data_IF_605132060536
#
_entry.id   IF_605132060536
#
_cell.length_a   1.000
_cell.length_b   1.000
_cell.length_c   1.000
_cell.angle_alpha   90.00
_cell.angle_beta   90.00
_cell.angle_gamma   90.00
#
_symmetry.space_group_name_H-M   'P 1'
#
loop_
_entity.id
_entity.type
_entity.pdbx_description
1 polymer ?
#
# COMPACT_ATOMS: atom_id res chain seq x y z
N UNK A 1 14.40 -1.41 -7.54
CA UNK A 1 13.46 -2.44 -6.81
C UNK A 1 13.25 -2.23 -5.48
N UNK A 2 13.51 -0.74 -4.63
CA UNK A 2 13.77 -0.25 -3.79
C UNK A 2 12.47 0.83 -2.94
N UNK A 3 11.29 0.59 -2.65
CA UNK A 3 10.20 1.68 -2.24
C UNK A 3 8.88 0.85 -2.06
N UNK A 4 8.43 -0.16 -1.13
CA UNK A 4 7.25 -0.46 -1.03
C UNK A 4 6.83 -0.18 0.17
N UNK A 5 7.25 0.50 1.43
CA UNK A 5 7.52 0.74 2.87
C UNK A 5 6.49 1.83 3.08
N UNK A 6 5.44 1.81 3.36
CA UNK A 6 4.52 3.24 3.74
C UNK A 6 5.43 4.13 4.50
N UNK A 7 5.04 5.26 4.97
CA UNK A 7 5.05 6.61 5.79
C UNK A 7 3.84 6.20 6.66
N UNK A 8 2.93 5.03 7.34
CA UNK A 8 2.22 5.04 8.08
C UNK A 8 2.94 4.01 9.37
N UNK A 9 4.37 3.52 9.17
CA UNK A 9 4.90 3.18 9.83
C UNK A 9 5.64 3.72 10.60
N UNK A 10 6.31 5.47 10.37
CA UNK A 10 6.81 6.02 10.86
C UNK A 10 6.03 6.68 11.95
N UNK A 11 4.40 7.33 11.52
CA UNK A 11 3.55 7.12 11.93
C UNK A 11 3.26 6.81 13.57
N UNK A 12 2.90 5.48 13.13
CA UNK A 12 2.62 5.15 14.40
C UNK A 12 3.47 4.50 15.24
N UNK A 13 4.68 4.72 15.21
CA UNK A 13 6.18 4.73 16.22
C UNK A 13 6.61 5.92 16.31
N UNK A 14 5.93 6.67 15.92
CA UNK A 14 6.01 8.50 16.44
C UNK A 14 5.35 8.61 17.32
N UNK A 15 4.19 8.68 17.57
CA UNK A 15 2.95 9.22 18.74
C UNK A 15 2.73 8.28 19.66
N UNK A 16 3.70 7.19 19.75
CA UNK A 16 3.58 6.73 21.38
C UNK A 16 4.26 7.68 22.55
N UNK A 17 2.77 8.38 23.25
CA UNK A 17 2.98 8.95 24.42
C UNK A 17 4.05 10.09 24.39
N UNK A 18 4.96 10.43 24.05
CA UNK A 18 5.97 12.15 23.88
C UNK A 18 5.57 13.09 23.22
N UNK A 19 4.06 13.22 22.63
CA UNK A 19 3.71 14.41 22.56
C UNK A 19 3.98 15.88 23.61
N UNK A 20 3.80 15.24 24.92
CA UNK A 20 3.70 16.21 25.78
C UNK A 20 5.03 16.83 26.44
N UNK A 21 6.12 16.26 25.87
CA UNK A 21 7.43 16.81 26.65
C UNK A 21 8.05 17.51 25.57
N UNK A 22 7.75 17.30 24.13
CA UNK A 22 8.07 18.05 23.10
C UNK A 22 7.39 19.53 22.95
N UNK A 23 6.26 19.53 23.80
CA UNK A 23 5.21 21.06 23.53
C UNK A 23 6.34 21.39 25.04
N UNK A 24 6.44 21.03 25.95
CA UNK A 24 7.30 21.60 27.30
C UNK A 24 8.61 22.23 26.87
N UNK A 25 8.76 23.21 27.01
CA UNK A 25 9.93 24.95 27.44
C UNK A 25 11.49 23.61 27.36
N UNK A 26 11.09 22.85 28.31
CA UNK A 26 12.69 22.09 28.53
C UNK A 26 12.64 20.84 27.58
N UNK A 27 11.55 20.22 27.24
CA UNK A 27 12.08 19.23 26.02
C UNK A 27 12.19 19.90 25.08
N UNK A 28 11.76 21.09 24.36
CA UNK A 28 11.94 21.83 23.18
C UNK A 28 13.68 21.84 23.07
N UNK A 29 14.44 23.27 24.51
CA UNK A 29 15.51 22.83 24.36
C UNK A 29 16.65 21.47 25.01
N UNK A 30 16.13 20.73 24.92
CA UNK A 30 16.76 19.68 24.84
C UNK A 30 16.98 18.40 23.41
N UNK A 31 15.70 19.05 22.90
CA UNK A 31 15.70 18.40 21.42
C UNK A 31 16.39 19.29 20.41
N UNK A 32 16.71 20.84 20.89
CA UNK A 32 17.49 22.14 20.17
C UNK A 32 18.68 21.90 20.47
N UNK A 33 19.30 21.20 21.38
CA UNK A 33 20.60 20.65 21.73
C UNK A 33 21.57 19.55 21.07
N UNK A 34 20.45 18.89 20.76
CA UNK A 34 21.15 17.61 19.55
C UNK A 34 21.71 18.47 18.24
N UNK A 35 22.49 19.50 18.17
CA UNK A 35 23.02 19.63 16.95
C UNK A 35 24.31 18.71 16.33
N UNK A 36 25.27 17.81 16.70
CA UNK A 36 25.94 17.17 16.20
C UNK A 36 25.54 15.50 16.55
N UNK A 37 26.82 14.93 15.69
CA UNK A 37 26.52 13.09 15.24
C UNK A 37 26.54 12.94 17.14
N UNK A 38 27.50 13.69 18.01
CA UNK A 38 28.13 13.19 19.12
C UNK A 38 27.32 13.24 20.34
N UNK A 39 26.41 14.63 20.19
CA UNK A 39 25.31 14.89 21.01
C UNK A 39 24.40 13.94 20.56
N UNK A 40 23.42 13.42 19.62
CA UNK A 40 22.89 12.47 19.50
C UNK A 40 23.39 10.93 19.92
N UNK A 41 24.66 10.43 19.84
CA UNK A 41 25.16 9.10 20.04
C UNK A 41 25.22 8.80 21.72
N UNK A 42 25.37 10.36 22.14
CA UNK A 42 25.69 10.12 23.54
C UNK A 42 24.13 9.83 24.24
N UNK A 43 23.07 10.99 23.57
CA UNK A 43 21.58 11.15 23.87
C UNK A 43 20.82 9.71 23.62
N UNK A 44 21.73 9.16 22.62
CA UNK A 44 20.85 7.19 22.30
C UNK A 44 21.30 6.80 23.42
N UNK A 45 22.88 6.63 23.74
CA UNK A 45 23.55 5.77 24.82
C UNK A 45 22.69 6.04 26.21
N UNK A 46 21.98 7.40 26.83
CA UNK A 46 21.67 7.30 27.88
C UNK A 46 20.06 7.01 27.91
N UNK A 47 20.32 5.81 28.55
CA UNK A 47 18.69 5.23 29.12
C UNK A 47 17.94 5.83 30.38
N UNK A 48 18.51 7.19 30.87
CA UNK A 48 17.76 7.82 31.42
C UNK A 48 17.22 8.89 30.83
N UNK A 49 17.61 8.80 29.49
CA UNK A 49 16.73 9.89 28.78
C UNK A 49 15.37 9.56 28.35
N UNK A 50 14.59 10.83 28.35
CA UNK A 50 13.23 10.38 27.49
C UNK A 50 12.79 9.88 26.51
N UNK A 51 11.89 8.67 26.15
CA UNK A 51 12.38 8.28 25.01
C UNK A 51 12.19 8.97 23.50
N UNK A 52 11.40 10.33 23.75
CA UNK A 52 11.49 11.42 22.73
C UNK A 52 12.73 11.89 22.38
N UNK A 53 13.87 11.91 23.12
CA UNK A 53 14.87 12.59 22.96
C UNK A 53 15.64 12.00 22.36
N UNK A 54 15.37 10.41 22.63
CA UNK A 54 16.39 9.39 22.22
C UNK A 54 16.08 9.00 20.88
N UNK A 55 14.74 9.15 20.58
CA UNK A 55 13.82 8.88 19.43
C UNK A 55 14.40 9.86 18.40
N UNK A 56 14.20 10.86 19.19
CA UNK A 56 15.05 12.63 17.87
C UNK A 56 16.37 12.07 17.64
N UNK A 57 17.00 11.60 18.17
CA UNK A 57 18.79 11.75 18.73
C UNK A 57 19.12 10.30 17.42
N UNK A 58 18.31 9.32 17.42
CA UNK A 58 18.28 8.57 16.55
C UNK A 58 18.17 8.52 14.85
N UNK A 59 17.10 9.50 15.13
CA UNK A 59 16.61 10.01 13.50
C UNK A 59 17.16 10.99 12.57
N UNK A 60 17.92 12.04 13.77
CA UNK A 60 19.26 12.81 13.93
C UNK A 60 20.50 11.90 12.78
N UNK A 61 21.11 11.10 13.32
CA UNK A 61 21.52 10.16 13.14
C UNK A 61 21.77 9.35 11.67
N UNK A 62 20.42 8.56 11.81
CA UNK A 62 20.05 8.22 10.72
C UNK A 62 19.92 8.85 9.47
N UNK A 63 19.40 10.48 9.45
CA UNK A 63 19.00 10.79 7.85
C UNK A 63 21.11 11.61 7.67
N UNK A 64 21.62 11.33 8.26
CA UNK A 64 23.21 11.93 8.89
C UNK A 64 23.66 10.55 7.34
N UNK A 65 24.27 10.60 6.33
CA UNK A 65 24.84 9.42 5.23
C UNK A 65 25.80 8.83 6.35
N UNK A 66 26.86 9.60 6.93
CA UNK A 66 28.02 9.28 7.35
C UNK A 66 27.44 8.13 8.80
N UNK A 67 26.54 8.63 9.26
CA UNK A 67 26.08 7.74 10.91
C UNK A 67 24.90 6.99 10.20
N UNK A 68 24.03 6.54 9.24
CA UNK A 68 23.08 6.18 9.25
C UNK A 68 23.18 4.73 9.24
N UNK A 69 24.20 4.25 8.58
CA UNK A 69 24.49 2.50 8.80
C UNK A 69 24.61 1.98 10.35
N UNK A 70 25.57 2.91 10.81
CA UNK A 70 26.30 2.60 12.50
C UNK A 70 24.69 3.18 13.66
N UNK A 71 23.88 4.11 12.87
CA UNK A 71 22.71 4.02 13.45
C UNK A 71 21.16 2.96 13.53
N UNK A 72 21.50 2.46 11.94
CA UNK A 72 21.01 0.87 11.95
C UNK A 72 20.97 0.31 12.95
N UNK A 73 22.11 -0.46 12.99
CA UNK A 73 22.71 -1.55 13.10
C UNK A 73 22.69 -1.70 14.93
N UNK A 74 22.66 -0.33 15.65
CA UNK A 74 22.72 -0.54 16.80
C UNK A 74 21.13 -0.10 17.14
N UNK A 75 20.03 0.59 16.34
CA UNK A 75 18.54 0.98 16.49
C UNK A 75 17.94 -0.71 16.55
N UNK A 76 18.33 -1.55 15.70
CA UNK A 76 17.78 -3.06 15.94
C UNK A 76 18.04 -3.89 17.05
N UNK A 77 18.60 -3.32 18.32
CA UNK A 77 19.01 -3.79 19.38
C UNK A 77 18.19 -3.13 20.50
N UNK A 78 17.81 -1.83 20.35
CA UNK A 78 17.31 -0.74 21.26
C UNK A 78 16.67 -0.99 22.01
N UNK A 79 16.51 -0.85 23.45
CA UNK A 79 15.48 -1.22 24.38
C UNK A 79 14.22 -0.44 23.99
N UNK A 80 14.17 0.62 23.26
CA UNK A 80 12.99 1.65 22.79
C UNK A 80 12.29 0.57 21.59
N UNK A 81 10.90 0.17 21.55
CA UNK A 81 10.49 -0.82 20.34
C UNK A 81 10.77 0.31 19.05
N UNK A 82 10.44 2.05 19.62
CA UNK A 82 10.09 2.42 18.48
C UNK A 82 11.13 3.19 17.72
N UNK A 83 12.21 2.65 18.28
CA UNK A 83 13.61 2.39 17.79
C UNK A 83 14.10 1.47 16.83
N UNK A 84 13.86 0.43 17.72
CA UNK A 84 14.02 -0.67 16.89
C UNK A 84 13.14 -0.81 15.78
N UNK A 85 11.60 -0.06 15.78
CA UNK A 85 10.71 -0.51 14.70
C UNK A 85 11.52 0.69 13.41
N UNK A 86 11.89 1.89 13.77
CA UNK A 86 12.23 2.65 12.61
C UNK A 86 13.75 2.10 12.14
N UNK A 87 14.30 1.28 13.11
CA UNK A 87 16.36 0.58 12.34
C UNK A 87 15.51 -0.47 11.64
N UNK A 88 14.51 -1.17 11.87
CA UNK A 88 14.03 -2.18 10.78
C UNK A 88 13.30 -1.70 9.41
N UNK A 89 12.43 -0.49 9.48
CA UNK A 89 12.42 -0.27 8.34
C UNK A 89 13.44 0.40 7.54
N UNK A 90 14.22 0.70 8.56
CA UNK A 90 14.82 1.79 7.17
C UNK A 90 16.08 0.74 6.69
N UNK A 91 16.11 -0.38 7.07
CA UNK A 91 17.27 -1.54 6.66
C UNK A 91 16.49 -2.24 5.87
N UNK A 92 15.47 -2.79 5.70
CA UNK A 92 14.47 -3.11 4.46
C UNK A 92 14.52 -2.34 3.41
N UNK A 93 14.21 -0.66 3.82
CA UNK A 93 14.26 0.07 2.48
C UNK A 93 15.36 0.16 1.73
N UNK A 94 16.51 0.05 2.21
CA UNK A 94 17.63 0.07 1.81
C UNK A 94 18.43 -1.16 0.97
N UNK A 95 17.69 -2.07 1.70
CA UNK A 95 18.40 -3.71 1.44
C UNK A 95 17.49 -4.37 0.75
N UNK A 96 16.19 -3.96 0.80
CA UNK A 96 15.22 -4.68 0.43
C UNK A 96 15.17 -6.44 0.69
N UNK A 97 15.26 -7.50 -0.14
CA UNK A 97 15.43 -8.38 0.47
C UNK A 97 17.00 -9.23 1.03
N UNK A 98 17.60 -8.12 0.96
CA UNK A 98 18.78 -9.04 1.51
C UNK A 98 18.94 -8.26 2.94
N UNK A 99 18.01 -7.85 3.84
CA UNK A 99 18.08 -7.14 4.99
C UNK A 99 17.62 -8.47 5.84
N UNK A 100 16.77 -9.73 4.91
CA UNK A 100 15.96 -10.70 5.93
C UNK A 100 16.29 -11.10 6.98
N UNK A 101 18.16 -11.66 6.79
CA UNK A 101 19.04 -12.23 8.02
C UNK A 101 18.86 -11.49 8.77
N UNK A 102 18.91 -10.33 8.95
CA UNK A 102 18.91 -9.30 9.99
C UNK A 102 17.21 -9.03 11.13
N UNK A 103 16.84 -9.05 9.92
CA UNK A 103 15.25 -8.66 10.11
C UNK A 103 14.40 -10.00 10.83
N UNK A 104 14.92 -11.30 10.79
CA UNK A 104 14.37 -12.39 11.02
C UNK A 104 14.47 -12.75 12.71
N UNK A 105 15.87 -11.88 13.00
CA UNK A 105 16.30 -11.72 14.32
C UNK A 105 14.85 -11.30 15.41
N UNK A 106 14.58 -10.34 14.62
CA UNK A 106 13.11 -9.50 15.32
C UNK A 106 11.94 -10.44 15.19
N UNK A 107 11.99 -11.43 14.73
CA UNK A 107 10.19 -12.50 14.87
C UNK A 107 10.30 -12.51 16.05
N UNK A 108 10.88 -12.55 16.98
CA UNK A 108 10.81 -12.63 18.69
C UNK A 108 10.42 -11.84 19.45
N UNK A 109 10.30 -10.31 18.70
CA UNK A 109 10.05 -9.11 19.60
C UNK A 109 8.82 -9.07 19.33
N UNK A 110 8.42 -8.77 21.03
CA UNK A 110 6.85 -8.92 21.43
C UNK A 110 6.44 -7.47 21.12
N UNK A 111 6.99 -6.10 20.82
CA UNK A 111 6.50 -4.93 20.56
C UNK A 111 5.46 -4.72 19.27
N UNK A 112 4.07 -4.64 19.50
CA UNK A 112 3.59 -4.04 18.39
C UNK A 112 3.79 -2.94 17.41
N UNK A 113 4.75 -2.04 17.37
CA UNK A 113 5.22 -1.54 15.98
C UNK A 113 6.74 -1.99 15.59
N UNK A 114 7.33 -2.93 16.20
CA UNK A 114 7.78 -3.83 15.50
C UNK A 114 7.24 -4.92 14.60
N UNK A 115 5.92 -5.57 15.24
CA UNK A 115 5.53 -6.40 14.38
C UNK A 115 4.79 -5.97 13.35
N UNK A 116 4.29 -4.52 13.36
CA UNK A 116 4.22 -3.89 12.23
C UNK A 116 4.92 -3.89 10.92
N UNK A 117 5.76 -3.47 11.43
CA UNK A 117 7.18 -2.87 10.57
C UNK A 117 7.40 -4.38 9.42
N UNK A 118 7.60 -5.63 10.54
CA UNK A 118 7.78 -6.60 9.96
C UNK A 118 6.48 -7.38 9.33
N UNK A 119 5.53 -7.17 9.57
CA UNK A 119 4.13 -7.33 8.71
C UNK A 119 4.30 -6.77 7.54
N UNK A 120 4.63 -5.71 7.24
CA UNK A 120 4.67 -4.98 5.75
C UNK A 120 5.77 -5.02 5.29
N UNK A 121 7.31 -5.62 5.98
CA UNK A 121 8.17 -6.30 5.26
C UNK A 121 8.00 -7.93 4.28
N UNK A 122 7.27 -8.27 5.23
CA UNK A 122 6.80 -9.79 4.92
C UNK A 122 5.47 -9.35 3.49
N UNK A 123 4.80 -8.67 3.83
CA UNK A 123 3.90 -8.36 2.25
C UNK A 123 4.44 -7.81 1.04
N UNK A 124 5.92 -7.06 1.28
CA UNK A 124 6.45 -6.54 0.18
C UNK A 124 7.64 -7.18 -0.36
N UNK A 125 7.89 -8.18 0.15
CA UNK A 125 8.91 -9.15 -0.81
C UNK A 125 8.80 -9.28 -1.84
N UNK A 126 9.50 -9.03 -2.95
CA UNK A 126 9.41 -9.50 -4.23
C UNK A 126 9.08 -11.19 -4.13
N UNK A 127 9.42 -12.03 -3.80
CA UNK A 127 9.16 -13.52 -3.68
C UNK A 127 7.54 -13.40 -2.92
N UNK A 128 6.85 -14.31 -3.31
CA UNK A 128 5.47 -13.82 -2.67
C UNK A 128 5.94 -15.30 -1.70
N UNK A 129 6.15 -16.29 -1.66
CA UNK A 129 6.29 -17.49 -1.16
C UNK A 129 6.98 -16.79 0.60
N UNK A 130 8.33 -16.68 -0.19
CA UNK A 130 9.13 -15.73 0.98
C UNK A 130 8.67 -15.53 1.60
N UNK A 131 7.53 -14.16 1.76
CA UNK A 131 6.96 -13.41 2.20
C UNK A 131 5.90 -13.80 3.18
N UNK A 132 4.78 -15.18 2.76
CA UNK A 132 4.17 -15.46 3.18
C UNK A 132 4.64 -16.60 4.14
N UNK A 133 5.89 -17.10 4.29
CA UNK A 133 6.87 -17.62 5.37
C UNK A 133 7.31 -16.83 6.60
N UNK A 134 7.64 -15.69 5.65
CA UNK A 134 7.86 -14.64 7.15
C UNK A 134 7.01 -14.18 7.91
N UNK A 135 5.46 -13.73 7.07
CA UNK A 135 4.29 -13.28 7.49
C UNK A 135 4.05 -14.88 9.26
N UNK A 136 4.11 -16.23 8.53
CA UNK A 136 3.58 -17.04 9.30
C UNK A 136 4.58 -17.25 10.37
N UNK A 137 5.71 -16.99 10.01
CA UNK A 137 6.94 -17.12 11.39
C UNK A 137 6.35 -16.09 12.45
N UNK A 138 6.67 -14.96 11.57
CA UNK A 138 6.06 -13.55 12.66
C UNK A 138 4.53 -13.96 13.43
N UNK A 139 3.59 -14.76 12.67
CA UNK A 139 2.17 -14.76 13.29
C UNK A 139 2.59 -15.90 14.93
N UNK A 140 3.36 -16.51 14.30
CA UNK A 140 3.81 -17.77 15.65
C UNK A 140 4.32 -17.08 16.90
N UNK A 141 5.50 -15.91 16.21
CA UNK A 141 6.04 -15.47 17.07
C UNK A 141 5.82 -14.26 18.58
N UNK A 142 5.01 -13.21 17.71
CA UNK A 142 4.42 -12.20 18.03
C UNK A 142 2.70 -12.47 18.63
N UNK A 143 2.64 -11.44 19.99
CA UNK A 143 1.40 -12.18 20.49
C UNK A 143 0.24 -11.03 20.51
N UNK A 144 0.62 -9.81 19.72
CA UNK A 144 -0.19 -8.72 19.31
C UNK A 144 -1.38 -9.09 18.63
N UNK A 145 -2.28 -8.72 18.95
CA UNK A 145 -3.76 -9.07 18.46
C UNK A 145 -3.74 -8.06 16.75
N UNK A 146 -3.37 -6.74 17.22
CA UNK A 146 -3.05 -5.88 15.72
C UNK A 146 -2.37 -6.75 14.68
N UNK A 147 -1.29 -6.90 15.08
CA UNK A 147 -0.01 -8.05 14.10
C UNK A 147 -0.83 -9.00 13.71
N UNK A 148 -1.12 -9.98 14.16
CA UNK A 148 -1.86 -11.17 13.64
C UNK A 148 -3.13 -11.01 13.13
N UNK A 149 -3.97 -9.94 13.34
CA UNK A 149 -5.02 -9.24 12.23
C UNK A 149 -4.75 -8.59 10.85
N UNK A 150 -3.38 -7.61 10.89
CA UNK A 150 -2.72 -7.50 9.76
C UNK A 150 -1.98 -8.73 9.09
N UNK A 151 -1.49 -9.58 9.85
CA UNK A 151 -0.70 -10.45 8.84
C UNK A 151 -1.87 -11.85 8.55
N UNK A 152 -3.07 -11.84 9.45
CA UNK A 152 -4.06 -12.91 8.80
C UNK A 152 -4.59 -12.30 7.16
N UNK A 153 -5.17 -10.67 7.55
CA UNK A 153 -5.32 -9.40 6.26
C UNK A 153 -3.99 -9.87 5.35
N UNK A 154 -2.83 -10.10 5.09
CA UNK A 154 -2.07 -10.01 3.92
C UNK A 154 -2.21 -11.33 3.76
N UNK A 155 -2.14 -12.58 4.58
CA UNK A 155 -2.57 -13.82 4.19
C UNK A 155 -3.67 -14.39 3.40
N UNK A 156 -4.58 -13.70 3.70
CA UNK A 156 -5.90 -13.92 3.69
C UNK A 156 -6.13 -13.47 2.31
N UNK A 157 -5.36 -12.42 1.35
CA UNK A 157 -5.74 -12.06 0.19
C UNK A 157 -4.84 -13.14 -0.80
N UNK A 158 -5.68 -13.81 -1.27
CA UNK A 158 -5.69 -14.85 -2.54
C UNK A 158 -5.64 -14.18 -3.63
N UNK A 159 -5.75 -13.38 -3.77
CA UNK A 159 -5.87 -12.91 -5.30
C UNK A 159 -4.70 -12.42 -5.91
N UNK A 160 -4.36 -13.08 -6.79
CA UNK A 160 -2.76 -12.86 -7.75
C UNK A 160 -3.42 -13.26 -9.32
N UNK A 161 -2.58 -12.20 -10.62
CA UNK A 161 -2.92 -12.62 -12.00
C UNK A 161 -1.37 -11.62 -11.97
N UNK A 162 -0.77 -12.35 -12.99
CA UNK A 162 0.12 -11.59 -13.88
C UNK A 162 -0.50 -10.24 -14.85
N UNK A 163 -0.12 -9.54 -14.66
CA UNK A 163 -0.84 -8.55 -16.14
C UNK A 163 0.70 -8.67 -16.86
N UNK A 164 0.13 -9.18 -18.06
CA UNK A 164 1.09 -8.37 -19.36
C UNK A 164 0.47 -7.61 -20.33
N UNK A 165 0.06 -6.96 -20.64
CA UNK A 165 -0.22 -5.73 -21.44
C UNK A 165 0.24 -5.89 -22.96
N UNK A 166 -0.64 -6.06 -23.86
CA UNK A 166 -0.67 -6.30 -25.31
C UNK A 166 0.93 -5.68 -26.21
N UNK A 167 1.14 -5.03 -25.58
CA UNK A 167 2.05 -3.91 -26.12
C UNK A 167 3.13 -4.04 -25.72
N UNK A 168 3.33 -5.02 -23.94
CA UNK A 168 4.45 -5.50 -23.15
C UNK A 168 4.79 -6.57 -23.89
N UNK A 169 3.95 -7.45 -24.85
CA UNK A 169 4.27 -9.01 -24.85
C UNK A 169 5.53 -9.21 -25.77
N UNK A 170 6.54 -9.82 -25.59
CA UNK A 170 7.57 -9.50 -26.21
C UNK A 170 7.75 -10.72 -27.70
N UNK A 171 6.85 -11.82 -27.47
CA UNK A 171 6.26 -11.94 -28.63
C UNK A 171 5.29 -11.35 -29.72
N UNK A 172 5.09 -10.05 -29.53
CA UNK A 172 4.31 -9.42 -30.42
C UNK A 172 5.42 -8.67 -31.47
N UNK A 173 5.93 -8.95 -32.54
CA UNK A 173 6.57 -7.99 -33.08
C UNK A 173 5.96 -6.97 -34.17
N UNK A 174 4.71 -6.81 -34.03
CA UNK A 174 3.58 -6.17 -34.60
C UNK A 174 3.34 -5.03 -34.01
N UNK A 175 3.07 -3.99 -34.29
CA UNK A 175 2.91 -2.51 -34.49
C UNK A 175 1.25 -3.02 -33.64
N UNK A 176 0.74 -2.25 -32.22
CA UNK A 176 0.04 -2.42 -31.55
C UNK A 176 -0.86 -0.82 -31.60
N UNK A 177 -2.01 -1.02 -32.34
CA UNK A 177 -2.79 0.07 -32.56
C UNK A 177 -3.84 0.22 -31.86
N UNK A 178 -4.03 1.25 -31.74
CA UNK A 178 -5.78 2.41 -30.39
C UNK A 178 -6.87 2.18 -31.51
N UNK A 179 -7.64 1.29 -31.89
CA UNK A 179 -8.71 1.24 -32.71
C UNK A 179 -10.04 2.30 -32.15
N UNK A 180 -10.06 2.55 -31.06
CA UNK A 180 -10.99 3.13 -30.10
C UNK A 180 -10.55 3.30 -28.60
N UNK A 181 -10.95 4.59 -27.63
CA UNK A 181 -11.07 4.42 -27.09
C UNK A 181 -12.54 4.87 -26.18
N UNK A 182 -12.81 4.25 -25.06
CA UNK A 182 -14.05 4.35 -24.74
C UNK A 182 -14.16 4.62 -23.19
N UNK A 183 -14.42 5.88 -22.72
CA UNK A 183 -14.38 6.50 -21.08
C UNK A 183 -15.22 6.05 -20.83
N UNK A 184 -14.84 5.34 -19.32
CA UNK A 184 -15.95 4.98 -18.61
C UNK A 184 -16.66 6.64 -18.01
N UNK A 185 -17.57 6.03 -17.19
CA UNK A 185 -18.42 7.57 -16.88
C UNK A 185 -17.51 8.41 -15.14
N UNK A 186 -17.69 9.30 -15.38
CA UNK A 186 -17.02 9.87 -14.50
C UNK A 186 -17.74 9.87 -13.00
N UNK A 187 -19.18 9.63 -13.37
CA UNK A 187 -20.24 9.49 -12.30
C UNK A 187 -20.83 8.12 -12.56
N UNK A 188 -21.88 8.41 -11.22
CA UNK A 188 -22.88 6.45 -11.13
C UNK A 188 -22.11 5.42 -10.56
N UNK A 189 -20.37 6.33 -10.03
CA UNK A 189 -19.96 4.87 -9.05
C UNK A 189 -20.83 4.81 -7.99
N UNK A 190 -20.36 3.80 -7.31
CA UNK A 190 -21.20 3.27 -6.34
C UNK A 190 -19.56 3.14 -4.88
N UNK A 191 -20.33 3.37 -3.72
CA UNK A 191 -18.56 3.51 -3.10
C UNK A 191 -18.83 2.92 -1.53
N UNK A 192 -18.01 2.61 -0.85
CA UNK A 192 -17.92 2.09 0.78
C UNK A 192 -16.77 2.04 0.54
N UNK A 193 -16.63 2.67 2.08
CA UNK A 193 -15.19 2.61 2.90
C UNK A 193 -15.21 1.01 3.40
N UNK A 194 -13.87 0.95 3.94
CA UNK A 194 -13.68 -0.84 4.47
C UNK A 194 -12.19 -0.55 5.50
N UNK A 195 -12.58 0.23 6.35
CA UNK A 195 -11.72 0.31 7.73
C UNK A 195 -11.10 -0.83 7.91
N UNK A 196 -11.89 -2.39 8.46
CA UNK A 196 -11.28 -3.32 8.40
C UNK A 196 -10.77 -3.78 7.54
N UNK A 197 -10.47 -3.84 6.53
CA UNK A 197 -9.64 -4.19 5.24
C UNK A 197 -10.50 -5.88 5.22
N UNK A 198 -11.69 -6.27 5.20
CA UNK A 198 -12.08 -7.14 4.89
C UNK A 198 -13.21 -7.61 4.35
N UNK A 199 -13.81 -6.72 3.29
CA UNK A 199 -14.72 -6.59 1.88
C UNK A 199 -14.31 -7.84 0.93
N UNK A 200 -12.73 -8.37 1.55
CA UNK A 200 -12.40 -9.27 0.31
C UNK A 200 -12.77 -10.73 1.09
N UNK A 201 -12.98 -10.68 2.39
CA UNK A 201 -13.25 -11.75 2.77
C UNK A 201 -15.07 -12.31 3.76
N UNK A 202 -15.47 -11.23 3.36
CA UNK A 202 -16.92 -11.00 3.82
C UNK A 202 -18.33 -11.84 3.22
N UNK A 203 -19.17 -12.33 3.77
CA UNK A 203 -19.97 -12.95 2.49
C UNK A 203 -21.31 -12.23 2.72
N UNK A 204 -21.85 -11.96 1.31
CA UNK A 204 -21.10 -12.25 0.29
C UNK A 204 -19.88 -11.40 0.02
N UNK A 205 -18.68 -11.67 -0.75
CA UNK A 205 -18.05 -10.62 -0.43
C UNK A 205 -18.10 -9.36 -1.90
N UNK A 206 -17.18 -8.27 -1.55
CA UNK A 206 -17.67 -7.09 -1.85
C UNK A 206 -17.21 -7.06 -3.51
N UNK A 207 -16.52 -7.87 -4.10
CA UNK A 207 -15.94 -7.95 -5.45
C UNK A 207 -17.14 -8.92 -6.24
N UNK A 208 -17.97 -9.22 -5.54
CA UNK A 208 -19.44 -10.08 -6.84
C UNK A 208 -19.96 -9.18 -7.18
N UNK A 209 -20.20 -9.63 -8.73
CA UNK A 209 -20.67 -8.81 -9.74
C UNK A 209 -22.39 -8.67 -9.46
N UNK A 210 -23.01 -9.16 -8.42
CA UNK A 210 -24.46 -9.01 -8.21
C UNK A 210 -24.83 -8.89 -6.84
N UNK A 211 -23.32 -7.85 -5.69
CA UNK A 211 -23.59 -7.43 -4.64
C UNK A 211 -24.88 -6.50 -5.03
N UNK A 212 -25.62 -6.38 -3.93
CA UNK A 212 -26.49 -5.79 -3.38
C UNK A 212 -25.99 -4.75 -2.89
N UNK A 213 -26.07 -3.06 -3.63
CA UNK A 213 -25.25 -2.14 -3.14
C UNK A 213 -25.85 -0.79 -2.44
N UNK A 214 -27.27 -1.15 -2.06
CA UNK A 214 -28.66 -0.21 -1.89
C UNK A 214 -28.08 0.74 -0.46
N UNK A 215 -26.99 0.10 0.19
CA UNK A 215 -26.30 0.81 1.85
C UNK A 215 -25.43 1.49 1.66
N UNK A 216 -24.63 1.53 0.03
CA UNK A 216 -23.45 2.05 -0.21
C UNK A 216 -23.59 3.04 -0.90
N UNK A 217 -22.42 4.39 -0.64
CA UNK A 217 -23.06 5.77 -1.18
C UNK A 217 -22.78 5.65 -2.73
N UNK A 218 -22.94 7.13 -3.10
CA UNK A 218 -22.29 7.51 -4.87
C UNK A 218 -21.27 8.19 -4.50
N UNK A 219 -20.36 8.09 -5.59
CA UNK A 219 -19.05 9.12 -5.27
C UNK A 219 -18.95 8.95 -6.99
N UNK A 220 -18.04 10.21 -7.25
CA UNK A 220 -17.65 10.51 -8.52
C UNK A 220 -16.14 9.62 -8.64
N UNK A 221 -15.51 9.43 -10.16
CA UNK A 221 -13.89 9.59 -9.96
C UNK A 221 -13.36 10.34 -10.87
N UNK A 222 -12.29 10.93 -10.85
CA UNK A 222 -11.42 12.34 -11.10
C UNK A 222 -11.50 13.15 -10.05
N UNK A 223 -11.72 12.75 -9.11
CA UNK A 223 -11.87 13.62 -7.27
C UNK A 223 -11.59 12.59 -6.11
N UNK A 224 -10.76 13.64 -5.61
CA UNK A 224 -10.53 12.48 -3.75
C UNK A 224 -11.66 12.13 -3.41
N UNK A 225 -11.63 11.19 -2.76
CA UNK A 225 -12.69 11.17 -1.78
C UNK A 225 -13.16 11.69 -0.51
N UNK A 226 -11.98 12.63 0.08
CA UNK A 226 -11.92 13.49 1.22
C UNK A 226 -12.81 14.78 0.64
N UNK A 227 -12.70 15.13 -0.72
CA UNK A 227 -13.42 16.32 -1.44
C UNK A 227 -15.11 15.70 -1.20
N UNK A 228 -15.59 14.63 -1.46
CA UNK A 228 -16.76 13.84 -1.70
C UNK A 228 -17.19 13.95 -0.26
N UNK A 229 -17.13 14.02 1.00
CA UNK A 229 -17.58 13.57 2.09
C UNK A 229 -16.99 12.67 3.25
N UNK A 230 -16.06 12.06 2.35
CA UNK A 230 -14.82 11.24 3.30
C UNK A 230 -13.40 11.84 4.05
N UNK A 231 -13.95 12.94 4.67
CA UNK A 231 -12.93 13.70 4.61
C UNK A 231 -11.73 12.43 5.96
N UNK A 232 -10.63 12.73 6.38
CA UNK A 232 -9.45 12.42 6.98
C UNK A 232 -9.78 10.70 6.70
N UNK A 233 -10.01 10.13 6.13
CA UNK A 233 -9.94 9.38 5.88
C UNK A 233 -8.94 8.52 5.11
N UNK A 234 -8.02 7.58 5.40
CA UNK A 234 -6.84 6.86 5.42
C UNK A 234 -7.68 5.30 5.74
N UNK A 235 -7.66 4.88 4.22
CA UNK A 235 -7.75 2.94 4.48
C UNK A 235 -8.16 2.42 3.09
N UNK A 236 -8.89 1.23 3.52
CA UNK A 236 -9.56 0.77 2.17
C UNK A 236 -11.10 1.36 2.08
N UNK A 237 -11.32 1.46 0.68
CA UNK A 237 -12.70 1.59 -0.03
C UNK A 237 -12.49 0.76 -1.62
N UNK A 238 -14.27 0.76 -1.76
CA UNK A 238 -14.38 -0.07 -2.32
C UNK A 238 -15.23 0.86 -3.86
N UNK A 239 -14.83 0.46 -4.52
CA UNK A 239 -15.45 1.51 -6.17
C UNK A 239 -16.65 0.17 -6.90
N UNK A 240 -17.72 0.77 -7.12
CA UNK A 240 -18.61 0.03 -8.05
C UNK A 240 -18.93 0.78 -9.21
N UNK A 241 -18.89 -0.09 -10.64
CA UNK A 241 -19.51 0.52 -11.91
C UNK A 241 -20.47 -0.54 -12.64
N UNK A 242 -21.41 -0.13 -12.89
CA UNK A 242 -22.10 -1.07 -14.11
C UNK A 242 -21.94 0.52 -15.35
N UNK A 243 -21.32 -0.23 -16.47
CA UNK A 243 -21.52 -0.05 -17.50
C UNK A 243 -21.59 -0.71 -18.61
N UNK A 244 -22.00 -0.36 -19.87
CA UNK A 244 -22.70 -0.97 -21.03
C UNK A 244 -21.02 -1.02 -22.37
N UNK A 245 -21.38 -1.86 -22.88
CA UNK A 245 -20.27 -1.96 -24.24
C UNK A 245 -20.92 -2.28 -25.21
N UNK A 246 -20.51 -1.69 -26.30
CA UNK A 246 -20.98 -1.41 -27.66
C UNK A 246 -21.06 -2.83 -28.05
N UNK A 247 -21.58 -2.62 -29.36
CA UNK A 247 -21.16 -4.30 -30.53
C UNK A 247 -19.94 -4.87 -30.75
N UNK A 248 -19.42 -5.68 -30.88
CA UNK A 248 -17.80 -6.36 -30.81
C UNK A 248 -17.58 -5.89 -31.56
N UNK A 249 -16.05 -4.76 -31.88
CA UNK A 249 -15.76 -4.31 -32.80
C UNK A 249 -14.31 -4.93 -33.49
N UNK A 250 -13.86 -4.93 -34.57
CA UNK A 250 -12.54 -5.65 -34.54
C UNK A 250 -11.45 -5.71 -34.09
N UNK A 251 -11.16 -6.11 -33.18
CA UNK A 251 -10.26 -6.02 -32.63
C UNK A 251 -9.36 -7.42 -31.78
N UNK A 252 -8.41 -7.58 -31.33
CA UNK A 252 -7.76 -8.31 -31.08
C UNK A 252 -7.19 -8.58 -29.47
N UNK A 253 -7.44 -7.33 -28.68
CA UNK A 253 -7.34 -6.90 -27.27
C UNK A 253 -8.44 -5.90 -27.05
N UNK A 254 -8.34 -6.08 -25.38
CA UNK A 254 -8.97 -4.70 -24.82
C UNK A 254 -7.72 -4.68 -23.56
N UNK A 255 -7.85 -3.39 -23.36
CA UNK A 255 -7.29 -2.91 -21.82
C UNK A 255 -8.04 -2.16 -20.87
N UNK A 256 -8.21 -2.64 -20.28
CA UNK A 256 -8.63 -1.75 -19.07
C UNK A 256 -7.69 -0.69 -18.13
N UNK A 257 -7.13 0.71 -18.60
CA UNK A 257 -6.67 1.85 -17.81
C UNK A 257 -7.32 2.81 -17.33
N UNK A 258 -6.34 2.75 -16.28
CA UNK A 258 -6.93 3.57 -15.42
C UNK A 258 -5.51 4.71 -15.33
N UNK A 259 -5.97 6.08 -15.57
CA UNK A 259 -5.33 7.12 -15.75
C UNK A 259 -3.93 6.85 -14.31
N UNK A 260 -4.61 6.92 -13.02
CA UNK A 260 -4.16 6.66 -11.97
C UNK A 260 -5.07 6.56 -10.72
N UNK A 261 -5.03 5.53 -9.58
CA UNK A 261 -5.30 5.83 -8.24
C UNK A 261 -4.29 6.06 -7.06
N UNK A 262 -5.23 6.71 -6.62
CA UNK A 262 -4.00 6.93 -5.20
C UNK A 262 -4.67 5.74 -3.99
N UNK A 263 -3.79 5.24 -3.27
CA UNK A 263 -2.66 4.75 -3.87
C UNK A 263 -1.75 3.15 -4.37
N UNK A 264 -2.92 2.27 -3.94
CA UNK A 264 -3.17 1.18 -4.86
C UNK A 264 -4.48 0.61 -5.18
N UNK A 265 -4.34 -0.10 -6.27
CA UNK A 265 -5.45 -1.07 -6.60
C UNK A 265 -5.90 -2.21 -7.12
N UNK A 266 -6.67 -2.92 -6.47
CA UNK A 266 -7.22 -4.64 -6.78
C UNK A 266 -8.15 -4.50 -7.87
N UNK A 267 -8.64 -5.03 -9.09
CA UNK A 267 -9.50 -5.10 -10.11
C UNK A 267 -10.60 -6.17 -10.37
N UNK A 268 -11.37 -6.30 -10.28
CA UNK A 268 -12.34 -7.20 -11.05
C UNK A 268 -13.49 -6.63 -11.72
N UNK A 269 -13.73 -7.56 -13.30
CA UNK A 269 -14.51 -7.33 -13.81
C UNK A 269 -15.29 -8.73 -13.81
N UNK A 270 -16.69 -8.13 -13.72
CA UNK A 270 -18.11 -9.29 -13.50
C UNK A 270 -17.17 -10.23 -12.72
N UNK A 271 -17.15 -10.00 -11.76
CA UNK A 271 -16.74 -10.85 -10.69
C UNK A 271 -15.16 -12.18 -10.34
N UNK A 272 -14.72 -11.23 -11.95
CA UNK A 272 -13.21 -12.05 -12.09
C UNK A 272 -12.12 -11.41 -11.97
N UNK A 273 -11.37 -11.80 -10.91
CA UNK A 273 -9.97 -10.83 -10.87
C UNK A 273 -9.10 -10.64 -11.94
N UNK A 274 -9.15 -9.49 -12.57
CA UNK A 274 -8.62 -9.22 -13.54
C UNK A 274 -6.77 -8.20 -12.63
N UNK A 275 -6.35 -8.00 -12.51
CA UNK A 275 -4.98 -7.57 -11.45
C UNK A 275 -4.95 -6.88 -10.38
N UNK A 276 -3.99 -5.40 -10.32
CA UNK A 276 -3.92 -5.06 -9.43
C UNK A 276 -2.93 -3.87 -10.03
N UNK A 277 -2.87 -2.96 -9.26
CA UNK A 277 -1.40 -1.64 -8.71
C UNK A 277 -1.38 -1.91 -7.67
N UNK A 278 -0.07 -2.41 -7.51
CA UNK A 278 0.20 -2.23 -5.46
C UNK A 278 1.41 -1.95 -5.68
N UNK A 279 1.94 -0.24 -5.74
CA UNK A 279 3.10 0.05 -6.06
C UNK A 279 3.12 0.90 -4.64
N UNK A 280 2.56 0.42 -3.63
CA UNK A 280 2.64 1.31 -2.43
C UNK A 280 2.34 3.04 -2.12
N UNK A 281 3.34 3.86 -1.97
CA UNK A 281 2.86 5.07 -1.60
C UNK A 281 3.75 6.03 -2.93
N UNK A 282 4.02 5.49 -4.12
CA UNK A 282 4.60 5.84 -5.29
C UNK A 282 3.58 5.70 -6.07
N UNK A 283 3.06 4.88 -6.04
CA UNK A 283 1.57 4.14 -6.94
C UNK A 283 0.39 5.26 -7.44
N UNK A 284 0.28 6.26 -6.51
CA UNK A 284 -0.54 7.37 -6.58
C UNK A 284 -0.77 8.01 -8.21
N UNK A 285 0.61 8.27 -8.85
CA UNK A 285 0.04 9.32 -9.89
C UNK A 285 0.82 8.47 -11.08
N UNK A 286 0.91 7.16 -10.87
CA UNK A 286 1.34 6.47 -12.05
C UNK A 286 -0.22 5.58 -12.97
N UNK A 287 -0.14 5.47 -13.90
CA UNK A 287 -1.27 4.65 -14.96
C UNK A 287 -0.76 3.40 -14.80
N UNK A 288 -1.77 2.72 -15.15
CA UNK A 288 -1.48 1.33 -15.14
C UNK A 288 -2.66 0.59 -16.47
N UNK A 289 -2.41 -0.27 -16.64
CA UNK A 289 -3.66 -1.09 -17.78
C UNK A 289 -3.76 -2.88 -17.33
N UNK A 290 -4.68 -3.00 -17.75
CA UNK A 290 -4.89 -4.64 -17.44
C UNK A 290 -5.89 -4.93 -18.67
N UNK A 291 -5.41 -6.08 -18.76
CA UNK A 291 -5.78 -7.09 -19.99
C UNK A 291 -7.28 -7.75 -19.32
N UNK A 292 -8.22 -7.24 -20.37
CA UNK A 292 -9.76 -7.83 -19.90
C UNK A 292 -9.97 -8.21 -21.04
N UNK A 293 -9.45 -8.76 -22.01
CA UNK A 293 -9.86 -9.33 -23.66
C UNK A 293 -10.95 -10.57 -23.07
N UNK A 294 -10.70 -11.05 -22.16
CA UNK A 294 -11.11 -12.64 -21.76
C UNK A 294 -12.54 -12.01 -21.13
N UNK A 295 -12.39 -11.25 -20.41
CA UNK A 295 -13.31 -11.24 -19.04
C UNK A 295 -14.90 -9.91 -19.83
N UNK A 296 -14.43 -8.82 -20.99
CA UNK A 296 -15.17 -8.32 -20.91
C UNK A 296 -16.65 -8.79 -21.64
N UNK A 297 -17.95 -8.45 -21.46
CA UNK A 297 -18.84 -8.34 -22.62
C UNK A 297 -19.24 -7.63 -23.38
N UNK A 298 -18.90 -7.68 -24.21
CA UNK A 298 -19.47 -6.93 -25.96
C UNK A 298 -21.13 -6.69 -25.97
N UNK A 299 -21.63 -5.97 -26.70
CA UNK A 299 -23.28 -5.63 -26.67
C UNK A 299 -23.88 -5.92 -25.03
N UNK A 300 -22.96 -5.75 -24.06
CA UNK A 300 -23.49 -5.92 -22.79
C UNK A 300 -23.33 -5.41 -21.79
N UNK A 301 -24.00 -5.40 -20.29
CA UNK A 301 -23.52 -4.73 -19.47
C UNK A 301 -22.77 -5.27 -18.68
N UNK A 302 -21.76 -4.56 -18.10
CA UNK A 302 -20.35 -5.27 -17.12
C UNK A 302 -20.42 -4.27 -16.17
N UNK A 303 -19.95 -5.17 -14.84
CA UNK A 303 -19.31 -4.75 -14.14
C UNK A 303 -17.94 -4.79 -13.27
N UNK A 304 -17.71 -3.56 -12.92
CA UNK A 304 -16.37 -2.77 -12.76
C UNK A 304 -16.61 -2.84 -11.29
N UNK A 305 -15.74 -3.66 -10.73
CA UNK A 305 -15.25 -3.18 -9.01
C UNK A 305 -13.60 -3.10 -8.67
N UNK A 306 -13.42 -1.92 -7.82
CA UNK A 306 -12.24 -1.67 -7.59
C UNK A 306 -11.73 -1.43 -6.03
N UNK A 307 -10.79 -2.41 -5.54
CA UNK A 307 -10.31 -1.97 -4.39
C UNK A 307 -9.61 -1.25 -4.44
N UNK A 308 -9.65 0.35 -3.43
CA UNK A 308 -8.27 1.24 -3.15
C UNK A 308 -7.75 0.80 -2.05
N UNK A 309 -6.43 1.28 -1.68
CA UNK A 309 -5.79 1.49 -0.41
C UNK A 309 -5.44 3.19 -1.10
N UNK A 310 -5.62 3.64 -0.11
CA UNK A 310 -4.42 5.15 0.84
C UNK A 310 -4.13 4.75 1.88
N UNK A 311 -3.18 5.15 2.09
CA UNK A 311 -2.11 5.47 3.18
C UNK A 311 -2.16 6.53 4.08
N UNK A 312 -2.49 8.06 3.32
CA UNK A 312 -2.14 9.66 3.75
C UNK A 312 -3.07 10.75 2.51
N UNK A 313 -2.89 11.38 3.32
CA UNK A 313 -4.03 12.48 2.86
C UNK A 313 -4.95 12.51 1.97
N UNK A 314 -4.76 12.56 0.73
CA UNK A 314 -5.98 11.68 -0.61
C UNK A 314 -6.22 10.75 -1.43
N UNK A 315 -7.37 9.75 -0.84
CA UNK A 315 -7.31 8.77 -1.44
C UNK A 315 -8.16 8.55 -2.87
N UNK A 316 -8.22 7.58 -3.46
CA UNK A 316 -9.49 7.24 -4.75
C UNK A 316 -9.18 7.05 -5.98
N UNK A 317 -9.90 7.01 -6.92
CA UNK A 317 -10.01 7.28 -8.50
C UNK A 317 -9.50 8.25 -9.37
N UNK A 318 -8.51 9.14 -8.67
CA UNK A 318 -8.43 10.70 -8.76
C UNK A 318 -8.54 10.97 -10.41
N UNK A 319 -8.16 10.09 -11.68
CA UNK A 319 -7.94 9.97 -12.87
C UNK A 319 -9.32 9.08 -13.31
N UNK A 320 -9.46 9.78 -14.93
CA UNK A 320 -10.54 8.96 -16.00
C UNK A 320 -10.15 7.27 -15.92
N UNK A 321 -10.74 6.41 -16.28
CA UNK A 321 -10.48 5.10 -16.86
C UNK A 321 -11.32 5.13 -17.72
N UNK A 322 -10.35 4.72 -18.72
CA UNK A 322 -10.82 3.89 -20.31
C UNK A 322 -10.63 3.16 -20.95
N UNK A 323 -11.21 2.26 -21.28
CA UNK A 323 -10.95 1.09 -22.26
C UNK A 323 -10.84 1.15 -22.88
N UNK A 324 -9.40 1.02 -23.63
CA UNK A 324 -8.65 1.09 -25.15
C UNK A 324 -8.59 -0.34 -25.87
N UNK A 325 -9.68 0.02 -26.30
CA UNK A 325 -9.87 -1.23 -27.73
C UNK A 325 -8.60 -1.11 -28.94
N UNK A 326 -7.71 -2.72 -29.15
CA UNK A 326 -6.55 -2.41 -29.29
C UNK A 326 -6.68 -3.98 -30.42
N UNK A 327 -5.42 -3.55 -31.87
CA UNK A 327 -5.36 -4.36 -32.96
C UNK A 327 -4.16 -4.77 -33.14
N UNK A 328 -3.51 -5.54 -33.74
CA UNK A 328 -2.09 -5.72 -34.13
C UNK A 328 -1.95 -5.06 -35.98
N UNK A 329 -1.37 -4.26 -36.14
CA UNK A 329 -1.07 -3.81 -37.20
C UNK A 329 -0.58 -5.18 -38.27
N UNK A 330 -0.79 -4.85 -39.62
CA UNK A 330 -0.37 -5.94 -40.07
C UNK A 330 1.33 -5.66 -41.03
#
# INVERSE_FOLDING_TARGET
>A
MTSRLSSVLLLSCLLGASAILAHSPSGQAQLQALQSPEQCRQALADGQQPAVVRRHAFRRLLYSPDTASEAIERGLTDGDAGIRALAAFELYRRDGADALPRLTALLQDKSTEVGIVLTEVGRTLPDRQAGLDFLQRLKASNTSAEVRRRISQAVGFKFHRENRPLSQNPANDHEVILIKSIPLPLSGWIFRTDPENSGHLVQPPYYLENLPDSEWSTIAVGQAWESQGFKDYDGYAWYRLKFSMPEKIDSEALELCFGAVDECAWVWLNGVYIGQHDEGPKGWSKPFRLDVTKEIRWGAENTLVVRVEDTEQAGGIWKPVTLEVLKCGN
#
